data_IF_233295935446
#
_entry.id   IF_233295935446
#
_cell.length_a   1.000
_cell.length_b   1.000
_cell.length_c   1.000
_cell.angle_alpha   90.00
_cell.angle_beta   90.00
_cell.angle_gamma   90.00
#
_symmetry.space_group_name_H-M   'P 1'
#
loop_
_entity.id
_entity.type
_entity.pdbx_description
1 polymer ?
#
# COMPACT_ATOMS: atom_id res chain seq x y z
N UNK A 1 -0.02 -13.92 6.82
CA UNK A 1 0.12 -12.27 6.35
C UNK A 1 1.90 -11.81 6.56
N UNK A 2 2.55 -11.56 5.45
CA UNK A 2 3.65 -11.45 5.37
C UNK A 2 3.36 -9.72 5.48
N UNK A 3 3.71 -8.85 6.85
CA UNK A 3 3.73 -7.60 7.04
C UNK A 3 4.88 -7.24 7.19
N UNK A 4 6.43 -7.76 7.84
CA UNK A 4 7.22 -7.23 7.75
C UNK A 4 8.58 -7.09 6.22
N UNK A 5 8.77 -6.14 6.34
CA UNK A 5 9.66 -5.52 4.73
C UNK A 5 10.07 -6.77 4.25
N UNK A 6 11.07 -7.88 4.51
CA UNK A 6 12.03 -8.93 4.31
C UNK A 6 11.40 -10.16 3.44
N UNK A 7 10.02 -10.58 4.28
CA UNK A 7 8.83 -11.11 3.90
C UNK A 7 8.54 -10.84 2.39
N UNK A 8 8.08 -9.76 2.28
CA UNK A 8 7.36 -9.47 1.07
C UNK A 8 8.27 -9.31 -0.41
N UNK A 9 9.17 -9.70 -0.53
CA UNK A 9 10.10 -9.91 -1.59
C UNK A 9 9.25 -10.82 -2.21
N UNK A 10 9.52 -10.77 -3.92
CA UNK A 10 8.56 -11.44 -4.59
C UNK A 10 9.44 -11.40 -5.76
N UNK A 11 9.85 -12.80 -6.60
CA UNK A 11 10.04 -12.76 -8.29
C UNK A 11 8.87 -12.15 -9.34
N UNK A 12 9.09 -11.82 -9.92
CA UNK A 12 8.55 -11.24 -11.11
C UNK A 12 8.65 -11.35 -12.27
N UNK A 13 7.18 -11.91 -12.98
CA UNK A 13 7.42 -11.77 -14.80
C UNK A 13 6.72 -10.98 -15.37
N UNK A 14 6.16 -11.13 -17.33
CA UNK A 14 5.95 -10.86 -17.76
C UNK A 14 5.92 -9.10 -17.51
N UNK A 15 6.37 -8.61 -17.97
CA UNK A 15 6.91 -6.89 -17.09
C UNK A 15 6.81 -6.21 -18.61
N UNK A 16 5.54 -5.03 -18.60
CA UNK A 16 5.38 -4.19 -19.41
C UNK A 16 5.59 -3.01 -18.99
N UNK A 17 6.53 -2.11 -19.70
CA UNK A 17 7.10 -0.78 -19.38
C UNK A 17 6.94 0.06 -20.46
N UNK A 18 5.89 1.27 -20.23
CA UNK A 18 5.31 2.35 -21.31
C UNK A 18 5.63 3.58 -19.95
N UNK A 19 5.79 4.89 -20.76
CA UNK A 19 5.84 5.96 -20.39
C UNK A 19 4.57 6.42 -19.53
N UNK A 20 3.10 5.89 -19.89
CA UNK A 20 2.20 6.18 -19.17
C UNK A 20 1.41 4.72 -19.02
N UNK A 21 1.73 3.59 -18.45
CA UNK A 21 1.61 2.55 -18.44
C UNK A 21 2.47 1.27 -18.12
N UNK A 22 2.09 0.56 -16.60
CA UNK A 22 3.33 -0.19 -16.22
C UNK A 22 2.36 -1.47 -15.34
N UNK A 23 2.89 -3.01 -16.32
CA UNK A 23 2.66 -4.24 -15.59
C UNK A 23 3.37 -5.12 -14.75
N UNK A 24 3.17 -6.21 -14.40
CA UNK A 24 4.05 -7.01 -13.70
C UNK A 24 2.96 -8.10 -13.48
N UNK A 25 3.55 -9.02 -12.98
CA UNK A 25 3.44 -10.47 -12.44
C UNK A 25 3.80 -10.90 -11.25
N UNK A 26 3.69 -10.53 -10.50
CA UNK A 26 4.21 -11.20 -9.18
C UNK A 26 4.12 -12.23 -8.64
N UNK A 27 4.91 -13.15 -8.93
CA UNK A 27 5.05 -14.98 -8.93
C UNK A 27 4.78 -15.24 -7.68
N UNK A 28 5.32 -15.08 -6.60
CA UNK A 28 5.21 -15.15 -5.12
C UNK A 28 3.66 -15.48 -4.80
N UNK A 29 3.15 -13.84 -4.78
CA UNK A 29 1.97 -13.73 -4.40
C UNK A 29 0.56 -13.88 -5.53
N UNK A 30 1.02 -14.49 -6.61
CA UNK A 30 0.45 -14.65 -7.44
C UNK A 30 -0.86 -13.56 -7.50
N UNK A 31 -0.20 -12.55 -8.30
CA UNK A 31 -0.77 -10.61 -8.26
C UNK A 31 -0.23 -10.10 -9.54
N UNK A 32 -1.34 -9.78 -10.56
CA UNK A 32 -1.07 -8.93 -11.57
C UNK A 32 -0.89 -7.54 -11.30
N UNK A 33 -0.35 -6.39 -11.78
CA UNK A 33 -0.41 -5.15 -10.93
C UNK A 33 -0.53 -4.56 -11.83
N UNK A 34 -1.17 -3.59 -12.56
CA UNK A 34 -1.15 -2.59 -13.89
C UNK A 34 -1.46 -1.05 -12.71
N UNK A 35 -0.71 -0.65 -13.41
CA UNK A 35 -0.38 1.18 -13.10
C UNK A 35 -0.45 2.57 -14.17
N UNK A 36 -1.48 2.95 -14.14
CA UNK A 36 -1.31 4.21 -15.11
C UNK A 36 -1.27 5.49 -13.88
N UNK A 37 -0.16 6.02 -14.43
CA UNK A 37 0.53 6.93 -13.50
C UNK A 37 -0.29 8.71 -14.35
N UNK A 38 -0.98 9.61 -13.40
CA UNK A 38 -0.87 10.61 -13.63
C UNK A 38 -0.13 11.84 -13.23
N UNK A 39 0.06 13.02 -12.91
CA UNK A 39 1.06 13.97 -12.61
C UNK A 39 1.04 13.77 -10.79
N UNK A 40 -0.19 13.77 -10.25
CA UNK A 40 0.15 13.95 -9.36
C UNK A 40 -1.07 12.52 -8.49
N UNK A 41 -1.15 11.44 -8.64
CA UNK A 41 -2.27 10.41 -8.63
C UNK A 41 -1.78 8.82 -9.78
N UNK A 42 -2.19 8.10 -9.51
CA UNK A 42 -2.14 6.65 -10.05
C UNK A 42 -3.19 6.10 -9.81
N UNK A 43 -3.58 5.25 -10.73
CA UNK A 43 -4.75 4.24 -11.04
C UNK A 43 -4.15 2.87 -11.08
N UNK A 44 -4.22 2.41 -9.77
CA UNK A 44 -3.20 0.87 -9.45
C UNK A 44 -4.42 -0.18 -9.94
N UNK A 45 -4.52 -0.90 -10.74
CA UNK A 45 -5.35 -2.47 -10.46
C UNK A 45 -4.72 -3.61 -10.14
N UNK A 46 -4.93 -4.37 -9.13
CA UNK A 46 -4.89 -5.31 -8.63
C UNK A 46 -5.82 -6.51 -9.14
N UNK A 47 -5.02 -7.48 -9.81
CA UNK A 47 -5.80 -8.98 -9.87
C UNK A 47 -4.88 -9.97 -9.16
N UNK A 48 -5.69 -10.58 -8.13
CA UNK A 48 -4.87 -11.73 -7.62
C UNK A 48 -5.85 -13.26 -8.22
N UNK A 49 -4.85 -14.00 -8.81
CA UNK A 49 -4.70 -15.36 -9.30
C UNK A 49 -5.69 -16.15 -8.04
N UNK A 50 -5.20 -16.31 -7.19
CA UNK A 50 -5.90 -16.98 -5.51
C UNK A 50 -6.93 -16.07 -5.04
N UNK A 51 -8.04 -16.30 -4.64
CA UNK A 51 -9.12 -16.01 -4.24
C UNK A 51 -9.02 -15.60 -2.38
N UNK A 52 -7.83 -16.88 -1.77
CA UNK A 52 -7.72 -17.27 -0.53
C UNK A 52 -6.59 -16.27 0.23
N UNK A 53 -6.69 -15.36 1.03
CA UNK A 53 -5.21 -14.60 1.63
C UNK A 53 -4.82 -13.58 1.09
N UNK A 54 -5.86 -13.01 -0.44
CA UNK A 54 -5.50 -11.56 -0.39
C UNK A 54 -5.38 -10.55 -0.13
N UNK A 55 -4.38 -9.56 0.34
CA UNK A 55 -4.48 -8.61 0.81
C UNK A 55 -3.31 -7.82 0.29
N UNK A 56 -3.72 -6.52 0.78
CA UNK A 56 -3.03 -5.55 0.38
C UNK A 56 -2.26 -4.85 1.88
N UNK A 57 -1.09 -4.57 1.76
CA UNK A 57 -0.28 -3.63 2.53
C UNK A 57 0.22 -2.32 2.35
N UNK A 58 -0.28 -1.25 3.14
CA UNK A 58 0.47 0.10 3.05
C UNK A 58 1.28 0.22 4.21
N UNK A 59 2.62 0.67 3.52
CA UNK A 59 3.41 0.62 4.07
C UNK A 59 3.78 2.61 4.28
N UNK A 60 3.09 3.12 4.93
CA UNK A 60 4.08 4.50 5.21
C UNK A 60 5.48 4.82 5.79
N UNK A 61 6.11 3.87 6.21
CA UNK A 61 7.43 3.93 6.57
C UNK A 61 7.57 4.64 8.05
N UNK A 62 8.46 4.97 8.73
CA UNK A 62 8.86 4.88 10.04
C UNK A 62 8.77 6.88 9.92
N UNK A 63 8.96 7.58 11.06
CA UNK A 63 9.30 9.15 11.20
C UNK A 63 7.84 9.68 11.91
N UNK A 64 7.53 8.96 12.02
CA UNK A 64 6.45 10.09 12.36
C UNK A 64 4.76 10.06 10.99
N UNK A 65 5.06 8.17 10.03
CA UNK A 65 3.84 8.26 9.25
C UNK A 65 2.40 7.88 9.75
N UNK A 66 1.19 8.57 9.56
CA UNK A 66 0.23 8.20 10.31
C UNK A 66 -0.39 7.73 8.94
N UNK A 67 -1.63 6.65 9.35
CA UNK A 67 -2.42 5.68 8.25
C UNK A 67 -3.91 5.83 9.20
N UNK A 68 -4.65 6.31 8.18
CA UNK A 68 -6.33 6.24 9.05
C UNK A 68 -6.94 5.11 7.95
N UNK A 69 -7.33 4.63 8.28
CA UNK A 69 -8.58 3.73 7.23
C UNK A 69 -10.23 4.13 7.37
N UNK A 70 -10.47 4.38 6.19
CA UNK A 70 -12.59 4.75 6.65
C UNK A 70 -13.52 3.77 5.97
N UNK A 71 -13.32 2.84 6.87
CA UNK A 71 -14.20 1.62 5.92
C UNK A 71 -15.78 2.03 5.21
N UNK A 72 -16.24 2.49 5.86
CA UNK A 72 -17.27 3.05 5.24
C UNK A 72 -17.52 3.62 4.14
N UNK A 73 -16.02 4.23 3.97
CA UNK A 73 -16.03 5.34 2.26
C UNK A 73 -15.17 4.34 1.59
N UNK A 74 -14.52 3.11 1.69
CA UNK A 74 -13.93 2.13 1.07
C UNK A 74 -11.84 2.48 1.31
N UNK A 75 -11.87 3.73 2.32
CA UNK A 75 -10.67 4.62 1.75
C UNK A 75 -9.51 4.68 2.68
N UNK A 76 -8.49 4.82 2.34
CA UNK A 76 -7.42 5.00 3.60
C UNK A 76 -6.81 6.59 3.15
N UNK A 77 -6.61 7.38 3.82
CA UNK A 77 -5.83 7.79 4.43
C UNK A 77 -4.38 8.67 4.73
N UNK A 78 -3.52 9.26 4.74
CA UNK A 78 -1.98 8.90 5.22
C UNK A 78 -1.18 9.95 5.05
N UNK A 79 -0.69 10.21 6.07
CA UNK A 79 0.51 10.99 5.56
C UNK A 79 2.03 10.42 5.90
N UNK A 80 3.27 10.46 5.40
CA UNK A 80 4.66 9.75 5.18
C UNK A 80 5.44 10.80 5.33
N UNK A 81 5.95 11.49 6.64
CA UNK A 81 7.62 11.90 6.78
C UNK A 81 8.93 11.68 6.11
N UNK A 82 8.73 10.09 5.76
CA UNK A 82 10.06 9.77 5.47
C UNK A 82 10.58 10.72 4.02
N UNK A 83 11.59 10.96 4.11
CA UNK A 83 12.37 11.46 3.22
C UNK A 83 14.20 11.28 3.98
N UNK A 84 15.03 11.98 2.69
CA UNK A 84 16.51 11.77 2.19
C UNK A 84 17.02 12.90 2.81
N UNK A 85 16.47 13.73 3.09
CA UNK A 85 17.00 15.12 3.94
C UNK A 85 16.99 16.18 2.95
N UNK A 86 17.34 17.25 3.75
CA UNK A 86 17.11 18.61 3.19
C UNK A 86 15.60 19.33 2.82
N UNK A 87 15.26 18.83 3.31
CA UNK A 87 13.61 19.49 3.84
C UNK A 87 13.39 19.91 4.99
N UNK A 88 12.13 21.00 5.49
CA UNK A 88 11.91 21.53 6.06
C UNK A 88 11.38 20.72 7.10
N UNK A 89 11.12 20.79 8.48
CA UNK A 89 11.29 19.51 9.53
C UNK A 89 9.84 19.50 9.57
N UNK A 90 8.83 20.05 9.22
CA UNK A 90 7.66 19.88 9.48
C UNK A 90 6.97 19.16 7.47
N UNK A 91 7.88 18.71 7.07
CA UNK A 91 7.53 18.23 5.69
C UNK A 91 6.76 17.58 5.69
N UNK A 92 5.79 16.61 5.21
CA UNK A 92 4.86 15.48 5.14
C UNK A 92 4.44 15.85 3.84
N UNK A 93 4.37 14.35 2.86
CA UNK A 93 3.42 13.89 2.09
C UNK A 93 1.95 13.58 2.36
N UNK A 94 1.06 13.90 1.89
CA UNK A 94 -0.35 13.29 2.37
C UNK A 94 -0.93 12.52 0.93
N UNK A 95 -1.44 11.65 1.22
CA UNK A 95 -2.41 10.46 0.17
C UNK A 95 -3.68 10.64 0.81
N UNK A 96 -4.12 9.88 -0.41
CA UNK A 96 -5.41 9.44 -0.26
C UNK A 96 -5.58 8.00 -1.21
N UNK A 97 -5.88 6.73 -0.85
CA UNK A 97 -6.37 5.50 -1.88
C UNK A 97 -7.71 5.47 -1.27
N UNK A 98 -8.08 5.18 -2.38
CA UNK A 98 -9.83 5.59 -2.75
C UNK A 98 -9.86 3.64 -3.07
N UNK A 99 -10.84 2.94 -2.94
CA UNK A 99 -10.83 1.40 -3.59
C UNK A 99 -12.41 1.44 -3.97
N UNK A 100 -12.29 0.63 -4.90
CA UNK A 100 -13.78 0.45 -5.01
C UNK A 100 -14.17 -0.39 -5.02
N UNK A 101 -13.78 -1.52 -3.94
CA UNK A 101 -14.69 -2.50 -3.29
C UNK A 101 -14.37 -2.35 -1.73
N UNK A 102 -15.15 -3.22 -0.34
CA UNK A 102 -15.71 -3.13 0.31
C UNK A 102 -14.58 -3.31 1.17
N UNK A 103 -14.11 -3.48 2.07
CA UNK A 103 -12.95 -3.86 3.39
C UNK A 103 -13.62 -5.37 3.68
N UNK A 104 -13.07 -6.51 3.61
CA UNK A 104 -14.06 -7.59 4.42
C UNK A 104 -12.89 -7.59 5.43
N UNK A 105 -11.86 -6.96 5.67
CA UNK A 105 -11.47 -7.47 6.60
C UNK A 105 -10.12 -6.11 6.88
N UNK A 106 -9.85 -5.82 8.11
CA UNK A 106 -8.95 -4.34 8.27
C UNK A 106 -8.34 -4.10 9.43
N UNK A 107 -7.41 -4.01 9.19
CA UNK A 107 -6.13 -3.36 10.30
C UNK A 107 -4.90 -2.91 10.20
N UNK A 108 -4.25 -2.20 11.36
CA UNK A 108 -3.14 -1.86 11.39
C UNK A 108 -2.09 -2.91 11.90
N UNK A 109 -0.57 -2.54 11.60
CA UNK A 109 0.37 -3.24 12.26
C UNK A 109 1.51 -2.59 12.69
N UNK A 110 2.19 -3.03 13.50
CA UNK A 110 3.01 -2.13 14.05
C UNK A 110 4.77 -2.60 13.65
N UNK A 111 5.76 -1.94 13.97
CA UNK A 111 6.80 -1.97 13.19
C UNK A 111 7.42 -3.83 13.96
N UNK A 112 7.31 -4.37 14.81
CA UNK A 112 7.41 -5.87 15.36
C UNK A 112 6.41 -6.47 14.54
N UNK A 113 5.57 -6.36 13.41
CA UNK A 113 4.98 -6.96 12.85
C UNK A 113 3.91 -7.70 13.28
N UNK A 114 3.50 -7.13 14.64
CA UNK A 114 2.14 -7.46 15.40
C UNK A 114 1.07 -6.70 14.77
N UNK A 115 -0.34 -7.91 14.52
CA UNK A 115 -1.32 -7.02 13.84
C UNK A 115 -2.57 -6.30 14.70
N UNK A 116 -3.19 -5.59 14.50
CA UNK A 116 -4.78 -5.29 15.22
C UNK A 116 -5.39 -5.65 14.40
N UNK A 117 -6.52 -6.23 14.30
CA UNK A 117 -7.43 -6.04 13.51
C UNK A 117 -8.39 -5.35 13.86
N UNK A 118 -9.25 -4.85 12.84
CA UNK A 118 -10.05 -3.77 12.76
C UNK A 118 -9.76 -2.43 14.09
N UNK A 119 -8.15 -2.27 13.84
CA UNK A 119 -7.90 -0.95 14.33
C UNK A 119 -8.10 0.25 12.83
N UNK A 120 -8.25 1.30 13.38
CA UNK A 120 -8.55 2.32 11.80
C UNK A 120 -7.72 3.18 11.63
N UNK A 121 -6.28 3.24 13.17
CA UNK A 121 -5.74 3.93 13.02
C UNK A 121 -4.09 3.93 13.72
N UNK A 122 -3.14 3.69 12.87
CA UNK A 122 -1.77 3.98 13.76
C UNK A 122 -1.14 5.00 13.43
N UNK A 123 -0.03 5.34 14.03
CA UNK A 123 1.07 6.45 13.74
C UNK A 123 2.80 5.54 13.72
N UNK A 124 3.25 6.06 13.55
CA UNK A 124 4.90 5.46 13.57
C UNK A 124 5.75 6.83 13.50
#
# INVERSE_FOLDING_TARGET
LRVLEDERKSNYKNIKVLPHYYKVELTESKTILELTPTKRSAHIKIKFLEDYKSHIIIDAFFKGSEIKIIPEENRIIGTAKNNSGGVPENFANYFIIQFNRSFREFGTCNGDGEIFSNNERTRR
#
